data_IF_608721123640
#
_entry.id   IF_608721123640
#
_cell.length_a   1.000
_cell.length_b   1.000
_cell.length_c   1.000
_cell.angle_alpha   90.00
_cell.angle_beta   90.00
_cell.angle_gamma   90.00
#
_symmetry.space_group_name_H-M   'P 1'
#
loop_
_entity.id
_entity.type
_entity.pdbx_description
1 polymer ?
#
# COMPACT_ATOMS: atom_id res chain seq x y z
N UNK A 1 -6.36 17.47 -4.27
CA UNK A 1 -5.50 15.68 -4.47
C UNK A 1 -6.57 14.72 -4.60
N UNK A 2 -7.93 14.60 -4.41
CA UNK A 2 -9.15 13.90 -4.54
C UNK A 2 -9.42 13.93 -5.24
N UNK A 3 -9.87 14.83 -6.35
CA UNK A 3 -10.33 14.99 -7.70
C UNK A 3 -9.14 14.76 -9.00
N UNK A 4 -7.72 14.92 -8.92
CA UNK A 4 -6.80 14.72 -9.66
C UNK A 4 -6.68 13.08 -9.33
N UNK A 5 -6.26 12.46 -8.07
CA UNK A 5 -5.89 11.00 -8.31
C UNK A 5 -7.36 10.45 -8.70
N UNK A 6 -8.56 10.66 -8.49
CA UNK A 6 -9.90 10.06 -9.45
C UNK A 6 -9.58 9.68 -10.77
N UNK A 7 -9.32 11.12 -11.36
CA UNK A 7 -8.96 11.28 -12.98
C UNK A 7 -8.02 10.62 -13.29
N UNK A 8 -6.98 10.60 -13.12
CA UNK A 8 -5.62 9.79 -12.80
C UNK A 8 -5.82 8.28 -13.20
N UNK A 9 -6.78 8.01 -11.96
CA UNK A 9 -7.38 6.51 -12.30
C UNK A 9 -8.20 6.29 -13.25
N UNK A 10 -8.97 7.16 -13.96
CA UNK A 10 -9.93 6.91 -14.54
C UNK A 10 -9.43 6.60 -16.14
N UNK A 11 -8.38 7.69 -16.13
CA UNK A 11 -7.57 7.62 -17.24
C UNK A 11 -6.80 6.56 -17.75
N UNK A 12 -6.29 5.88 -16.35
CA UNK A 12 -5.58 4.21 -16.61
C UNK A 12 -6.46 3.13 -16.24
N UNK A 13 -7.60 3.50 -16.39
CA UNK A 13 -8.83 2.63 -16.01
C UNK A 13 -9.17 1.87 -15.29
N UNK A 14 -8.47 2.10 -13.75
CA UNK A 14 -8.14 1.79 -12.23
C UNK A 14 -9.24 2.27 -11.77
N UNK A 15 -9.61 1.49 -10.72
CA UNK A 15 -10.92 1.55 -9.50
C UNK A 15 -9.67 2.46 -8.30
N UNK A 16 -9.93 3.96 -7.68
CA UNK A 16 -10.62 4.58 -7.03
C UNK A 16 -10.84 4.41 -5.74
N UNK A 17 -10.23 4.08 -4.73
CA UNK A 17 -11.26 3.85 -3.26
C UNK A 17 -10.47 5.02 -1.97
N UNK A 18 -11.64 5.35 -1.33
CA UNK A 18 -11.51 6.56 -0.34
C UNK A 18 -11.65 5.81 0.70
N UNK A 19 -10.34 6.31 1.65
CA UNK A 19 -10.80 5.31 3.16
C UNK A 19 -11.23 6.33 3.47
N UNK A 20 -12.67 5.91 4.66
CA UNK A 20 -13.86 6.57 5.27
C UNK A 20 -13.71 5.85 6.48
N UNK A 21 -13.07 5.17 7.08
CA UNK A 21 -12.96 4.14 8.19
C UNK A 21 -12.15 4.32 9.63
N UNK A 22 -12.37 5.77 10.07
CA UNK A 22 -12.39 6.23 11.62
C UNK A 22 -13.17 6.20 12.55
N UNK A 23 -13.32 6.09 13.36
CA UNK A 23 -14.54 6.41 14.68
C UNK A 23 -14.76 7.69 13.98
N UNK A 24 -16.26 8.04 13.83
CA UNK A 24 -17.16 8.99 13.38
C UNK A 24 -18.05 9.29 15.31
N UNK A 25 -17.79 10.85 15.63
CA UNK A 25 -18.74 11.07 16.39
C UNK A 25 -19.31 12.97 16.04
N UNK A 26 -20.20 12.93 16.86
CA UNK A 26 -21.25 13.93 15.98
C UNK A 26 -20.68 14.92 15.84
N UNK A 27 -19.60 15.65 16.20
CA UNK A 27 -19.32 17.09 15.38
C UNK A 27 -18.62 16.33 14.14
N UNK A 28 -18.23 15.26 13.74
CA UNK A 28 -17.38 14.94 12.58
C UNK A 28 -18.58 14.93 11.18
N UNK A 29 -19.68 14.96 11.61
CA UNK A 29 -20.98 14.25 11.18
C UNK A 29 -20.89 15.34 9.56
N UNK A 30 -21.05 16.24 9.87
CA UNK A 30 -20.84 17.28 8.59
C UNK A 30 -19.49 17.05 7.90
N UNK A 31 -18.39 16.96 8.73
CA UNK A 31 -16.84 17.30 7.37
C UNK A 31 -16.90 15.51 7.10
N UNK A 32 -17.92 14.44 7.52
CA UNK A 32 -17.86 13.01 6.83
C UNK A 32 -18.57 13.14 5.72
N UNK A 33 -20.09 13.48 5.91
CA UNK A 33 -20.82 14.06 4.32
C UNK A 33 -20.19 14.75 3.83
N UNK A 34 -19.94 15.66 3.90
CA UNK A 34 -18.96 16.71 2.97
C UNK A 34 -17.48 15.55 2.34
N UNK A 35 -17.39 14.53 2.70
CA UNK A 35 -15.88 13.70 2.32
C UNK A 35 -16.63 13.10 1.34
N UNK A 36 -17.73 11.86 1.80
CA UNK A 36 -18.02 11.42 1.02
C UNK A 36 -19.02 11.90 -0.16
N UNK A 37 -19.44 13.53 0.39
CA UNK A 37 -20.08 14.03 -1.54
C UNK A 37 -19.14 14.20 -2.48
N UNK A 38 -17.87 14.69 -1.45
CA UNK A 38 -16.80 15.05 -2.41
C UNK A 38 -16.37 13.76 -3.31
N UNK A 39 -16.29 12.65 -2.66
CA UNK A 39 -15.71 11.43 -3.38
C UNK A 39 -16.79 11.48 -4.46
N UNK A 40 -18.39 11.36 -4.22
CA UNK A 40 -19.12 10.82 -5.56
C UNK A 40 -18.91 11.70 -6.24
N UNK A 41 -18.34 12.98 -6.27
CA UNK A 41 -18.26 14.16 -7.24
C UNK A 41 -17.12 13.61 -7.83
N UNK A 42 -16.07 13.29 -7.00
CA UNK A 42 -14.90 12.92 -7.53
C UNK A 42 -14.97 11.71 -8.52
N UNK A 43 -16.23 11.18 -8.39
CA UNK A 43 -15.92 9.48 -9.13
C UNK A 43 -15.28 8.65 -8.78
N UNK A 44 -15.36 8.75 -7.23
CA UNK A 44 -14.27 7.54 -6.93
C UNK A 44 -15.23 6.25 -6.86
N UNK A 45 -14.99 5.25 -6.99
CA UNK A 45 -15.33 3.81 -7.02
C UNK A 45 -16.27 3.32 -5.96
N UNK A 46 -15.51 3.49 -4.62
CA UNK A 46 -15.86 3.29 -3.69
C UNK A 46 -15.34 3.92 -2.36
N UNK A 47 -16.33 3.71 -1.54
CA UNK A 47 -15.15 4.42 -0.14
C UNK A 47 -15.12 2.89 0.59
N UNK A 48 -13.98 2.83 1.64
CA UNK A 48 -13.59 2.11 3.04
C UNK A 48 -13.93 2.41 4.06
N UNK A 49 -14.89 2.18 4.55
CA UNK A 49 -15.67 2.69 6.02
C UNK A 49 -16.40 1.76 7.17
N UNK A 50 -15.77 2.15 8.40
CA UNK A 50 -15.74 1.42 9.32
C UNK A 50 -17.14 1.84 10.23
N UNK A 51 -17.63 3.07 9.73
CA UNK A 51 -18.19 3.75 10.77
C UNK A 51 -20.15 3.44 10.51
N UNK A 52 -20.87 3.39 10.90
CA UNK A 52 -21.93 2.88 11.13
C UNK A 52 -22.73 4.36 9.85
N UNK A 53 -22.75 5.24 10.55
CA UNK A 53 -22.57 6.34 9.74
C UNK A 53 -22.61 6.59 8.31
N UNK A 54 -21.08 6.41 8.74
CA UNK A 54 -20.42 6.78 6.64
C UNK A 54 -21.10 5.50 5.97
N UNK A 55 -21.43 4.49 6.82
CA UNK A 55 -22.00 3.63 5.91
C UNK A 55 -23.26 3.86 5.00
N UNK A 56 -23.98 3.93 5.97
CA UNK A 56 -25.85 4.37 5.91
C UNK A 56 -25.24 5.83 4.55
N UNK A 57 -25.02 6.59 5.03
CA UNK A 57 -24.78 7.87 4.12
C UNK A 57 -24.41 7.79 2.90
N UNK A 58 -23.52 7.08 2.73
CA UNK A 58 -22.51 6.33 1.40
C UNK A 58 -23.16 5.68 0.83
N UNK A 59 -24.68 4.48 1.09
CA UNK A 59 -25.39 3.93 0.70
C UNK A 59 -26.75 4.82 0.18
N UNK A 60 -27.24 5.74 0.81
CA UNK A 60 -28.19 6.50 0.73
C UNK A 60 -28.41 7.60 -0.93
N UNK A 61 -26.92 7.92 -0.58
CA UNK A 61 -26.47 8.73 -2.16
C UNK A 61 -25.47 7.68 -3.16
N UNK A 62 -26.18 6.46 -3.03
CA UNK A 62 -25.18 5.56 -3.79
C UNK A 62 -23.92 5.20 -3.76
N UNK A 63 -23.43 5.97 -3.35
CA UNK A 63 -21.90 5.65 -3.08
C UNK A 63 -21.52 4.14 -2.92
N UNK A 64 -20.67 3.66 -3.43
CA UNK A 64 -19.96 1.70 -3.40
C UNK A 64 -19.27 1.93 -1.78
N UNK A 65 -19.52 0.62 -1.09
CA UNK A 65 -18.93 0.90 0.46
C UNK A 65 -18.04 -0.89 0.34
N UNK A 66 -16.93 -0.38 0.54
CA UNK A 66 -16.17 -1.89 1.02
C UNK A 66 -15.76 -1.77 2.89
N UNK A 67 -16.34 -2.84 3.30
CA UNK A 67 -16.01 -3.35 4.52
C UNK A 67 -14.48 -3.00 4.91
N UNK A 68 -14.20 -2.11 5.76
CA UNK A 68 -12.70 -2.10 6.25
C UNK A 68 -12.24 -2.99 7.45
N UNK A 69 -11.06 -3.18 7.56
CA UNK A 69 -10.77 -4.19 8.50
C UNK A 69 -10.99 -3.71 10.06
N UNK A 70 -11.27 -1.97 10.08
CA UNK A 70 -11.31 -2.37 11.64
C UNK A 70 -12.46 -2.36 11.55
N UNK A 71 -13.80 -2.60 11.34
CA UNK A 71 -15.43 -3.27 11.77
C UNK A 71 -14.91 -4.58 12.56
N UNK A 72 -14.22 -5.39 12.57
CA UNK A 72 -13.52 -6.14 13.31
C UNK A 72 -14.59 -7.26 12.80
N UNK A 73 -14.40 -7.74 11.54
CA UNK A 73 -15.53 -8.94 11.35
C UNK A 73 -14.25 -10.32 11.11
N UNK A 74 -14.58 -10.95 12.00
CA UNK A 74 -13.58 -12.68 12.50
C UNK A 74 -14.50 -13.63 11.94
N UNK A 75 -15.77 -13.58 11.45
CA UNK A 75 -16.92 -15.12 11.34
C UNK A 75 -18.05 -14.14 10.17
N UNK A 76 -18.69 -15.99 9.80
CA UNK A 76 -19.46 -15.41 8.69
C UNK A 76 -20.79 -14.78 9.26
N UNK A 77 -21.00 -14.97 11.16
CA UNK A 77 -22.42 -14.87 11.15
C UNK A 77 -22.60 -13.08 11.46
N UNK A 78 -21.50 -12.44 11.84
CA UNK A 78 -20.83 -11.19 11.67
C UNK A 78 -20.66 -10.52 10.63
N UNK A 79 -20.40 -11.07 9.09
CA UNK A 79 -20.46 -10.53 7.98
C UNK A 79 -22.10 -10.50 7.64
N UNK A 80 -22.18 -11.53 7.93
CA UNK A 80 -24.15 -11.61 7.48
C UNK A 80 -24.70 -10.74 8.37
N UNK A 81 -24.69 -10.58 9.14
CA UNK A 81 -25.39 -9.44 9.92
C UNK A 81 -25.16 -7.98 9.53
N UNK A 82 -24.04 -7.70 8.59
CA UNK A 82 -23.43 -6.27 8.18
C UNK A 82 -23.86 -6.54 7.00
N UNK A 83 -24.13 -7.80 6.21
CA UNK A 83 -24.88 -7.89 4.63
C UNK A 83 -26.22 -7.10 4.89
N UNK A 84 -26.70 -7.82 5.69
CA UNK A 84 -28.39 -7.70 6.41
C UNK A 84 -28.36 -6.46 6.12
N UNK A 85 -28.24 -5.65 7.21
CA UNK A 85 -28.20 -4.38 7.98
C UNK A 85 -28.33 -3.03 6.16
N UNK A 86 -26.78 -3.73 4.98
CA UNK A 86 -26.28 -3.09 4.31
C UNK A 86 -27.71 -3.34 3.09
N UNK A 87 -28.15 -3.86 3.29
CA UNK A 87 -29.23 -4.58 2.30
C UNK A 87 -30.59 -3.92 2.80
N UNK A 88 -30.46 -3.61 3.55
CA UNK A 88 -31.95 -3.45 4.51
C UNK A 88 -31.73 -1.52 4.22
N UNK A 89 -30.80 -0.62 4.38
CA UNK A 89 -30.48 1.01 3.81
C UNK A 89 -30.84 0.95 2.61
N UNK A 90 -29.81 0.09 1.40
CA UNK A 90 -30.01 -0.06 0.23
C UNK A 90 -31.14 -0.22 -0.57
N UNK A 91 -32.23 -0.97 0.08
CA UNK A 91 -33.65 -0.94 -0.21
C UNK A 91 -34.48 0.54 0.34
N UNK A 92 -33.89 0.93 1.05
CA UNK A 92 -35.14 2.16 1.52
C UNK A 92 -34.34 3.22 0.42
N UNK A 93 -33.32 3.75 0.23
CA UNK A 93 -32.74 4.48 -0.97
C UNK A 93 -33.44 3.85 -2.38
N UNK A 94 -33.96 4.69 -2.90
CA UNK A 94 -35.08 4.32 -4.00
C UNK A 94 -34.40 3.46 -5.36
N UNK A 95 -33.38 3.06 -5.02
CA UNK A 95 -32.93 2.41 -6.04
C UNK A 95 -33.24 0.81 -5.37
N UNK A 96 -34.16 0.13 -4.89
CA UNK A 96 -34.15 -1.15 -4.31
C UNK A 96 -35.63 -1.64 -4.79
N UNK A 97 -35.30 -1.82 -6.24
CA UNK A 97 -36.57 -2.64 -7.03
C UNK A 97 -36.08 -4.50 -6.88
N UNK A 98 -34.89 -4.73 -6.12
CA UNK A 98 -34.60 -5.86 -6.53
C UNK A 98 -35.37 -6.78 -5.44
N UNK A 99 -35.57 -8.10 -6.28
CA UNK A 99 -36.33 -8.95 -5.71
C UNK A 99 -35.19 -9.88 -4.61
N UNK A 100 -34.26 -9.62 -4.86
CA UNK A 100 -32.97 -10.00 -3.88
C UNK A 100 -33.87 -10.45 -2.17
N UNK A 101 -33.57 -11.53 -1.32
CA UNK A 101 -33.95 -11.56 0.04
C UNK A 101 -32.67 -11.97 0.45
N UNK A 102 -31.56 -11.10 1.30
CA UNK A 102 -30.26 -11.71 1.74
C UNK A 102 -30.57 -13.35 3.07
N UNK A 103 -32.06 -12.89 3.32
CA UNK A 103 -32.01 -14.62 3.69
C UNK A 103 -32.16 -15.87 2.98
N UNK A 104 -32.66 -15.75 1.65
CA UNK A 104 -32.35 -16.58 0.66
C UNK A 104 -30.71 -17.46 0.87
N UNK A 105 -30.59 -18.04 1.43
CA UNK A 105 -29.34 -18.92 1.62
C UNK A 105 -29.11 -19.56 0.33
N UNK A 106 -30.07 -20.04 -0.48
CA UNK A 106 -29.87 -21.22 -1.56
C UNK A 106 -28.36 -21.26 -2.45
N UNK A 107 -27.77 -20.47 -1.89
CA UNK A 107 -26.29 -20.98 -2.67
C UNK A 107 -25.18 -21.37 -1.65
N UNK A 108 -25.52 -21.05 -0.48
CA UNK A 108 -23.98 -21.59 0.64
C UNK A 108 -23.02 -19.78 1.02
N UNK A 109 -23.31 -19.01 -0.07
CA UNK A 109 -22.57 -17.43 -0.41
C UNK A 109 -23.12 -16.42 0.38
N UNK A 110 -22.89 -15.52 1.04
CA UNK A 110 -23.05 -14.57 1.96
C UNK A 110 -22.93 -13.42 1.02
N UNK A 111 -24.18 -12.86 0.65
CA UNK A 111 -24.41 -11.79 -0.72
C UNK A 111 -24.44 -10.16 -0.07
N UNK A 112 -23.64 -9.63 -0.84
CA UNK A 112 -24.27 -7.74 -0.45
C UNK A 112 -25.48 -7.40 -0.83
N UNK A 113 -25.76 -5.99 -0.78
CA UNK A 113 -27.11 -5.31 -0.95
C UNK A 113 -27.84 -5.23 -2.34
N UNK A 114 -26.36 -5.46 -3.26
CA UNK A 114 -26.96 -6.31 -4.75
C UNK A 114 -26.91 -7.47 -5.59
N UNK A 115 -27.35 -8.28 -3.95
CA UNK A 115 -27.69 -9.92 -4.42
C UNK A 115 -25.96 -10.54 -5.21
N UNK A 116 -25.11 -9.61 -5.00
CA UNK A 116 -23.58 -10.39 -5.60
C UNK A 116 -23.21 -11.19 -4.29
N UNK A 117 -22.19 -12.21 -4.62
CA UNK A 117 -21.44 -12.97 -3.34
C UNK A 117 -20.49 -11.87 -3.21
N UNK A 118 -20.51 -11.65 -1.62
CA UNK A 118 -19.08 -10.82 -1.01
C UNK A 118 -17.90 -11.02 -1.41
N UNK A 119 -17.40 -10.30 -2.03
CA UNK A 119 -15.87 -10.75 -2.45
C UNK A 119 -14.72 -10.52 -1.27
N UNK A 120 -14.05 -11.64 -1.02
CA UNK A 120 -12.79 -11.50 0.09
C UNK A 120 -11.63 -10.59 -0.38
N UNK A 121 -11.43 -9.37 0.59
CA UNK A 121 -10.31 -8.55 -0.14
C UNK A 121 -9.50 -9.20 1.70
N UNK A 122 -7.92 -8.93 1.06
CA UNK A 122 -6.81 -9.78 2.27
C UNK A 122 -5.20 -8.92 2.09
N UNK A 123 -5.01 -8.39 3.30
CA UNK A 123 -3.93 -7.52 2.86
C UNK A 123 -2.80 -8.99 2.67
N UNK A 124 -2.07 -8.70 1.74
CA UNK A 124 -0.86 -8.93 0.82
C UNK A 124 0.63 -9.29 1.24
N UNK A 125 0.71 -7.90 1.59
CA UNK A 125 2.19 -7.27 1.93
C UNK A 125 1.90 -6.13 2.74
N UNK A 126 3.12 -6.04 3.02
CA UNK A 126 3.54 -4.69 3.83
C UNK A 126 3.62 -4.76 5.87
N UNK A 127 3.16 -3.47 5.89
CA UNK A 127 3.71 -3.16 7.58
C UNK A 127 1.87 -3.73 8.81
N UNK A 128 2.35 -5.22 8.91
CA UNK A 128 1.22 -5.67 9.90
C UNK A 128 0.69 -4.39 11.51
N UNK A 129 -0.25 -4.54 11.47
CA UNK A 129 -0.34 -3.76 12.63
C UNK A 129 -0.50 -4.95 13.97
N UNK A 130 -0.05 -4.53 15.23
CA UNK A 130 -0.23 -5.31 16.12
C UNK A 130 -1.25 -5.06 17.19
N UNK A 131 -2.29 -4.55 16.76
CA UNK A 131 -3.75 -4.36 16.92
C UNK A 131 -4.52 -5.30 16.58
N UNK A 132 -5.49 -6.20 16.95
CA UNK A 132 -6.83 -6.49 15.81
C UNK A 132 -7.38 -5.56 15.74
N UNK A 133 -7.22 -5.66 14.45
CA UNK A 133 -8.50 -4.54 13.44
C UNK A 133 -8.03 -3.37 13.57
N UNK A 134 -6.97 -2.73 14.03
CA UNK A 134 -6.38 -1.37 14.11
C UNK A 134 -6.89 -1.31 15.54
N UNK A 135 -7.93 -1.65 16.31
CA UNK A 135 -8.36 -1.29 17.76
C UNK A 135 -6.75 -0.78 18.54
N UNK A 136 -6.43 0.29 18.40
CA UNK A 136 -4.97 0.74 18.85
C UNK A 136 -5.26 2.07 19.96
N UNK A 137 -4.71 2.11 21.26
CA UNK A 137 -5.11 3.42 22.33
C UNK A 137 -3.22 3.49 21.84
N UNK A 138 -2.41 2.80 21.62
CA UNK A 138 -1.19 3.25 22.52
C UNK A 138 -0.88 4.99 22.06
N UNK A 139 -1.16 5.35 20.49
CA UNK A 139 -0.88 6.61 20.43
C UNK A 139 -2.19 7.72 20.94
N UNK A 140 -3.14 7.31 21.25
CA UNK A 140 -3.93 8.26 22.13
C UNK A 140 -3.43 8.30 23.80
N UNK A 141 -2.74 7.24 24.32
CA UNK A 141 -2.04 7.15 25.89
C UNK A 141 -0.61 8.03 25.73
N UNK A 142 -0.17 7.84 24.69
CA UNK A 142 1.27 8.18 24.57
C UNK A 142 1.19 10.01 23.94
N UNK A 143 0.68 10.05 22.75
CA UNK A 143 1.11 11.44 21.97
C UNK A 143 -0.62 12.23 22.21
N UNK A 144 -1.82 11.86 22.99
CA UNK A 144 -2.89 12.15 22.42
C UNK A 144 -3.45 12.27 21.50
N UNK A 145 -2.87 11.19 20.46
CA UNK A 145 -3.15 11.08 19.21
C UNK A 145 -3.90 10.11 18.71
N UNK A 146 -5.08 9.41 18.39
CA UNK A 146 -5.94 8.63 17.82
C UNK A 146 -6.11 7.49 17.03
N UNK A 147 -5.04 6.74 17.21
CA UNK A 147 -5.17 5.74 15.69
C UNK A 147 -6.15 5.30 15.44
N UNK A 148 -7.02 4.99 16.02
CA UNK A 148 -8.68 5.06 15.52
C UNK A 148 -9.40 6.27 14.52
N UNK A 149 -8.72 7.37 15.15
CA UNK A 149 -9.07 8.67 14.16
C UNK A 149 -7.76 8.81 13.17
N UNK A 150 -7.40 8.48 12.29
CA UNK A 150 -5.83 8.40 11.69
C UNK A 150 -4.62 9.22 11.98
N UNK A 151 -4.52 9.06 13.27
CA UNK A 151 -3.47 9.84 13.87
C UNK A 151 -2.56 8.69 14.38
N UNK A 152 -2.27 7.63 13.81
CA UNK A 152 -1.49 6.73 14.31
C UNK A 152 0.01 7.32 14.43
N UNK A 153 0.80 7.42 15.60
CA UNK A 153 2.13 8.02 15.83
C UNK A 153 2.84 6.94 15.84
N UNK A 154 2.98 5.25 15.42
CA UNK A 154 3.36 4.01 15.28
C UNK A 154 4.59 4.05 16.26
N UNK A 155 3.78 4.27 17.56
CA UNK A 155 4.59 3.66 18.78
C UNK A 155 4.76 2.14 18.97
N UNK A 156 4.26 1.39 18.58
CA UNK A 156 4.27 0.12 18.90
C UNK A 156 5.65 -0.34 17.78
N UNK A 157 6.13 0.73 16.86
CA UNK A 157 7.50 0.36 15.77
C UNK A 157 8.80 1.00 16.58
N UNK A 158 8.98 1.66 17.77
CA UNK A 158 9.94 1.56 19.06
C UNK A 158 10.38 0.49 19.39
N UNK A 159 11.61 0.96 20.26
CA UNK A 159 12.24 -0.05 21.39
C UNK A 159 11.89 0.17 22.50
N UNK A 160 11.75 -0.94 23.41
CA UNK A 160 11.02 -0.89 24.82
C UNK A 160 11.87 -1.32 25.55
N UNK A 161 12.22 -1.43 26.77
CA UNK A 161 12.51 -1.76 27.80
C UNK A 161 11.37 -2.77 28.72
N UNK A 162 11.40 -3.35 29.53
CA UNK A 162 10.21 -4.40 29.94
C UNK A 162 10.77 -4.46 31.36
N UNK A 163 10.12 -3.76 32.17
CA UNK A 163 9.93 -3.56 33.56
C UNK A 163 8.63 -4.58 33.95
N UNK A 164 8.79 -5.78 35.57
CA UNK A 164 7.85 -5.69 36.14
C UNK A 164 8.10 -6.08 37.75
N UNK A 165 7.56 -5.18 38.59
CA UNK A 165 8.28 -5.35 40.23
C UNK A 165 9.32 -5.62 40.28
N UNK A 166 10.07 -4.73 39.62
CA UNK A 166 11.56 -4.23 39.98
C UNK A 166 12.70 -5.72 39.27
N UNK A 167 12.14 -6.53 38.47
CA UNK A 167 12.23 -6.95 36.99
C UNK A 167 12.78 -6.10 36.16
N UNK A 168 13.86 -6.27 35.36
CA UNK A 168 13.93 -5.32 33.97
C UNK A 168 13.79 -7.14 33.44
N UNK A 169 13.65 -7.16 32.51
CA UNK A 169 13.76 -8.14 31.08
C UNK A 169 14.48 -7.62 30.18
N UNK A 170 16.12 -8.51 30.28
CA UNK A 170 16.48 -8.28 29.42
C UNK A 170 16.23 -8.66 27.93
N UNK A 171 15.49 -8.11 26.74
CA UNK A 171 15.24 -8.31 25.71
C UNK A 171 15.82 -8.42 24.37
N UNK A 172 16.24 -9.26 24.30
CA UNK A 172 16.92 -9.46 22.78
C UNK A 172 15.98 -8.07 21.44
N UNK A 173 16.88 -7.26 21.08
CA UNK A 173 16.17 -5.80 20.41
C UNK A 173 15.76 -5.22 20.30
N UNK A 174 14.57 -5.39 21.82
CA UNK A 174 13.91 -4.09 22.45
C UNK A 174 12.63 -4.09 21.74
N UNK A 175 12.68 -4.90 19.97
CA UNK A 175 11.25 -4.39 19.47
C UNK A 175 9.91 -5.26 19.55
N UNK A 176 9.97 -5.27 20.70
CA UNK A 176 8.60 -6.33 21.21
C UNK A 176 7.14 -6.25 20.50
N UNK A 177 6.91 -5.00 19.93
CA UNK A 177 5.47 -4.61 19.51
C UNK A 177 5.75 -4.26 18.22
N UNK A 178 6.85 -4.54 17.76
CA UNK A 178 6.82 -3.98 15.88
C UNK A 178 7.47 -5.31 15.08
N UNK A 179 5.74 -5.78 14.68
CA UNK A 179 5.81 -6.91 13.93
C UNK A 179 6.67 -6.72 12.41
N UNK A 180 7.47 -8.48 11.86
CA UNK A 180 7.59 -8.32 10.55
C UNK A 180 6.68 -7.72 9.62
N UNK A 181 7.08 -7.25 8.16
CA UNK A 181 6.20 -7.09 7.01
C UNK A 181 5.41 -8.39 6.84
N UNK A 182 4.49 -8.25 6.71
CA UNK A 182 3.85 -9.45 5.85
C UNK A 182 4.40 -9.64 4.71
N UNK A 183 4.77 -11.10 4.02
CA UNK A 183 4.56 -11.12 2.71
C UNK A 183 4.05 -12.71 2.78
N UNK A 184 2.83 -12.75 1.73
CA UNK A 184 2.10 -14.27 1.44
C UNK A 184 2.37 -14.12 -0.22
N UNK A 185 3.72 -14.15 -0.70
CA UNK A 185 3.54 -13.70 -1.95
C UNK A 185 4.03 -15.40 -2.02
N UNK A 186 4.82 -16.18 -1.46
CA UNK A 186 4.90 -17.59 -1.59
C UNK A 186 4.24 -18.43 -1.31
N UNK A 187 2.64 -18.06 -0.70
CA UNK A 187 1.79 -19.16 -0.58
C UNK A 187 0.76 -17.79 -0.87
N UNK A 188 0.49 -17.44 -2.26
CA UNK A 188 -0.56 -16.12 -2.72
C UNK A 188 -1.61 -17.41 -3.65
N UNK A 189 -1.01 -18.24 -4.44
CA UNK A 189 -1.81 -19.51 -4.86
C UNK A 189 -3.11 -20.22 -3.34
N UNK A 190 -2.16 -20.51 -1.85
CA UNK A 190 -3.59 -20.94 -1.47
C UNK A 190 -4.67 -19.33 -1.00
N UNK A 191 -4.13 -18.44 -1.10
CA UNK A 191 -4.78 -17.08 -0.78
C UNK A 191 -5.90 -17.37 -2.04
N UNK A 192 -5.64 -17.55 -3.18
CA UNK A 192 -6.39 -17.60 -4.33
C UNK A 192 -7.42 -18.79 -4.78
N UNK A 193 -7.05 -19.90 -3.95
CA UNK A 193 -7.47 -21.25 -3.76
C UNK A 193 -9.02 -20.92 -2.58
N UNK A 194 -8.49 -20.37 -1.66
CA UNK A 194 -9.38 -19.61 -0.31
C UNK A 194 -10.48 -19.12 -1.23
N UNK A 195 -10.66 -17.96 -2.19
CA UNK A 195 -11.81 -17.40 -2.66
C UNK A 195 -11.25 -15.67 -2.71
N UNK A 196 -10.22 -16.05 -2.03
CA UNK A 196 -9.62 -14.24 -2.14
C UNK A 196 -9.47 -14.01 -3.48
N UNK A 197 -10.10 -12.23 -3.61
CA UNK A 197 -10.33 -11.59 -5.14
C UNK A 197 -9.36 -10.50 -5.20
N UNK A 198 -8.85 -9.88 -3.85
CA UNK A 198 -8.36 -8.55 -3.64
C UNK A 198 -7.17 -8.79 -2.82
N UNK A 199 -5.60 -8.58 -3.59
CA UNK A 199 -4.64 -8.47 -2.38
C UNK A 199 -4.21 -7.33 -1.88
N UNK A 200 -4.65 -6.64 -0.93
CA UNK A 200 -4.19 -5.21 -0.24
C UNK A 200 -2.68 -5.31 -0.17
N UNK A 201 -1.74 -4.17 -0.43
CA UNK A 201 -0.72 -4.06 -0.09
C UNK A 201 -0.74 -2.55 0.59
N UNK A 202 0.20 -2.50 1.50
CA UNK A 202 -0.17 -1.80 2.67
C UNK A 202 1.19 -0.14 2.07
N UNK A 203 1.35 0.72 1.66
CA UNK A 203 1.70 1.82 0.73
C UNK A 203 1.99 2.65 1.46
N UNK A 204 1.47 2.73 2.81
CA UNK A 204 1.28 4.51 3.37
C UNK A 204 2.60 4.61 4.16
N UNK A 205 3.40 5.92 3.29
CA UNK A 205 4.64 6.59 3.88
C UNK A 205 6.06 5.70 3.17
N UNK A 206 5.10 4.97 1.92
CA UNK A 206 6.61 4.53 0.94
C UNK A 206 6.84 4.92 -0.12
N UNK A 207 8.13 5.06 -0.56
CA UNK A 207 8.26 5.68 -1.78
C UNK A 207 7.70 4.96 -2.96
N UNK A 208 7.81 5.64 -3.94
CA UNK A 208 7.30 5.29 -5.08
C UNK A 208 8.08 3.97 -5.98
N UNK A 209 9.61 3.63 -5.42
CA UNK A 209 9.76 2.45 -5.76
C UNK A 209 9.01 1.23 -5.26
N UNK A 210 9.13 1.69 -3.99
CA UNK A 210 8.54 0.67 -2.96
C UNK A 210 7.08 -0.01 -3.58
N UNK A 211 6.36 1.24 -4.11
CA UNK A 211 4.99 0.65 -4.58
C UNK A 211 5.14 -0.34 -6.09
N UNK A 212 6.40 0.56 -6.93
CA UNK A 212 6.23 -0.32 -8.17
C UNK A 212 6.57 -1.42 -7.88
N UNK A 213 7.96 -1.98 -6.89
CA UNK A 213 8.71 -3.56 -6.90
C UNK A 213 7.47 -4.18 -6.23
N UNK A 214 6.85 -4.10 -5.35
CA UNK A 214 6.04 -4.84 -4.38
C UNK A 214 4.54 -4.84 -5.86
N UNK A 215 4.03 -3.87 -5.60
CA UNK A 215 2.58 -4.17 -6.89
C UNK A 215 3.01 -4.94 -8.08
N UNK A 216 4.46 -4.86 -9.00
CA UNK A 216 4.89 -5.98 -9.62
C UNK A 216 4.86 -6.84 -9.25
N UNK A 217 5.68 -6.97 -7.97
CA UNK A 217 5.95 -8.79 -8.03
C UNK A 217 4.85 -9.52 -7.53
N UNK A 218 3.69 -8.36 -7.02
CA UNK A 218 2.51 -9.74 -6.93
C UNK A 218 1.54 -9.34 -7.77
N UNK A 219 1.84 -8.89 -8.86
CA UNK A 219 0.96 -8.98 -10.12
C UNK A 219 1.62 -9.69 -10.92
N UNK A 220 2.96 -10.25 -10.80
CA UNK A 220 3.60 -11.25 -11.63
C UNK A 220 3.26 -12.05 -11.26
N UNK A 221 3.37 -12.76 -9.77
CA UNK A 221 2.77 -13.82 -8.94
C UNK A 221 1.05 -14.55 -9.33
N UNK A 222 0.06 -13.37 -9.45
CA UNK A 222 -0.92 -13.88 -9.80
C UNK A 222 -1.36 -14.07 -11.21
N UNK A 223 -0.48 -13.51 -11.38
CA UNK A 223 -0.57 -13.82 -13.59
C UNK A 223 -0.27 -15.19 -13.63
N UNK A 224 1.65 -15.40 -12.76
CA UNK A 224 1.87 -16.69 -12.84
C UNK A 224 1.09 -17.96 -12.33
N UNK A 225 0.24 -18.10 -10.99
CA UNK A 225 -0.35 -18.75 -11.04
C UNK A 225 -1.60 -18.59 -11.69
N UNK A 226 -2.39 -18.03 -12.49
CA UNK A 226 -3.29 -18.46 -13.33
C UNK A 226 -2.91 -18.67 -14.97
N UNK A 227 -1.43 -18.48 -14.90
CA UNK A 227 -1.56 -19.27 -16.22
C UNK A 227 -0.80 -20.94 -15.94
N UNK A 228 -0.48 -20.96 -14.58
CA UNK A 228 0.38 -22.13 -14.20
C UNK A 228 1.60 -22.36 -14.26
N UNK A 229 2.77 -21.30 -14.47
CA UNK A 229 3.54 -21.17 -13.93
C UNK A 229 4.32 -20.53 -12.56
N UNK A 230 3.81 -20.64 -11.78
CA UNK A 230 3.87 -20.20 -10.23
C UNK A 230 4.71 -21.99 -9.72
N UNK A 231 6.14 -21.02 -9.52
CA UNK A 231 6.86 -22.36 -9.41
C UNK A 231 8.07 -21.84 -7.92
N UNK A 232 9.14 -22.88 -7.55
CA UNK A 232 9.71 -22.09 -6.11
C UNK A 232 10.66 -21.36 -7.18
N UNK A 233 11.32 -21.02 -8.36
CA UNK A 233 12.35 -20.27 -9.26
C UNK A 233 11.83 -19.17 -8.75
N UNK A 234 10.03 -18.94 -9.38
CA UNK A 234 9.94 -17.67 -9.34
C UNK A 234 9.17 -17.04 -8.08
N UNK A 235 9.01 -17.50 -7.30
CA UNK A 235 9.14 -17.22 -6.24
C UNK A 235 10.43 -16.84 -5.42
N UNK A 236 11.29 -17.31 -5.37
CA UNK A 236 12.84 -17.00 -5.23
C UNK A 236 13.13 -15.46 -6.07
N UNK A 237 13.01 -15.52 -7.62
CA UNK A 237 12.92 -14.53 -7.66
C UNK A 237 12.26 -13.05 -7.12
N UNK A 238 11.06 -13.30 -7.23
CA UNK A 238 10.10 -12.13 -6.21
C UNK A 238 10.94 -11.96 -4.76
N UNK A 239 11.26 -12.79 -4.29
CA UNK A 239 11.55 -12.97 -2.64
C UNK A 239 13.18 -11.88 -2.67
N UNK A 240 13.66 -11.64 -3.80
CA UNK A 240 15.37 -11.26 -3.81
C UNK A 240 14.74 -9.88 -4.23
N UNK A 241 13.55 -9.42 -5.66
CA UNK A 241 13.33 -7.97 -5.38
C UNK A 241 12.50 -7.89 -4.27
N UNK A 242 11.31 -8.16 -3.47
CA UNK A 242 10.97 -7.56 -1.95
C UNK A 242 12.19 -7.04 -1.29
N UNK A 243 13.05 -8.02 -1.29
CA UNK A 243 14.01 -7.66 -0.16
C UNK A 243 14.86 -6.52 -0.50
N UNK A 244 14.51 -5.98 -1.85
CA UNK A 244 15.87 -4.63 -2.18
C UNK A 244 14.92 -3.22 -1.75
N UNK A 245 14.05 -3.42 -1.54
CA UNK A 245 12.68 -2.26 -1.21
C UNK A 245 11.93 -2.37 0.55
N UNK A 246 11.87 -1.30 0.79
CA UNK A 246 11.96 -1.13 2.40
C UNK A 246 11.06 -2.32 2.98
N UNK A 247 11.57 -3.00 4.15
CA UNK A 247 11.01 -4.09 4.79
C UNK A 247 11.27 -3.91 6.43
N UNK A 248 10.48 -4.79 7.06
CA UNK A 248 11.42 -5.00 8.64
C UNK A 248 11.58 -6.36 8.89
N UNK A 249 12.26 -7.30 7.61
CA UNK A 249 12.26 -8.64 7.48
C UNK A 249 10.80 -8.61 7.17
N UNK A 250 10.60 -10.37 6.65
CA UNK A 250 9.24 -10.78 6.33
C UNK A 250 9.01 -11.80 7.36
N UNK A 251 7.66 -11.48 6.91
CA UNK A 251 6.65 -13.12 8.11
C UNK A 251 5.36 -13.25 7.20
N UNK A 252 4.80 -14.51 7.32
CA UNK A 252 3.45 -14.96 6.49
C UNK A 252 2.22 -14.05 7.58
N UNK A 253 2.15 -13.55 8.47
CA UNK A 253 1.46 -12.63 9.45
C UNK A 253 0.58 -13.79 10.33
N UNK A 254 -0.52 -13.89 10.43
CA UNK A 254 -1.34 -15.11 11.38
C UNK A 254 -1.75 -15.96 10.33
N UNK A 255 -1.77 -15.74 8.92
CA UNK A 255 -2.18 -17.10 7.92
C UNK A 255 -1.94 -18.11 8.18
N UNK A 256 -2.34 -19.38 7.31
CA UNK A 256 -2.24 -20.28 7.38
C UNK A 256 -1.99 -20.98 9.21
N UNK A 257 -2.57 -20.47 9.98
CA UNK A 257 -2.58 -20.93 11.44
C UNK A 257 -1.31 -20.28 12.63
N UNK A 258 -0.69 -19.56 11.83
CA UNK A 258 0.76 -19.13 12.53
C UNK A 258 0.24 -19.24 13.92
N UNK A 259 0.58 -19.48 15.07
CA UNK A 259 0.65 -18.83 16.48
C UNK A 259 0.91 -17.82 17.15
N UNK A 260 2.13 -17.83 16.40
CA UNK A 260 3.22 -16.57 17.27
C UNK A 260 3.35 -15.51 16.18
N UNK A 261 3.58 -13.93 16.60
CA UNK A 261 3.89 -13.27 16.26
C UNK A 261 5.36 -13.47 16.01
N UNK A 262 5.77 -12.54 14.82
CA UNK A 262 7.39 -12.71 14.33
C UNK A 262 7.62 -10.60 14.34
N UNK A 263 8.33 -10.58 15.47
CA UNK A 263 9.02 -9.02 15.96
C UNK A 263 10.27 -9.43 15.09
N UNK A 264 10.12 -7.71 14.57
CA UNK A 264 11.72 -7.40 13.66
C UNK A 264 12.67 -7.33 14.81
N UNK A 265 13.90 -7.49 14.61
CA UNK A 265 15.18 -7.53 15.36
C UNK A 265 15.75 -6.29 15.26
N UNK A 266 15.65 -5.07 14.24
CA UNK A 266 16.29 -3.99 13.60
C UNK A 266 15.24 -2.43 13.70
N UNK A 267 15.65 -2.14 13.82
CA UNK A 267 15.46 -0.15 13.68
C UNK A 267 15.01 -0.12 12.17
N UNK A 268 14.74 0.66 11.27
CA UNK A 268 14.18 1.06 10.27
C UNK A 268 14.09 0.15 9.59
N UNK A 269 14.91 0.02 8.47
CA UNK A 269 14.48 -1.25 6.85
C UNK A 269 15.33 -1.90 6.91
N UNK A 270 14.84 -3.57 6.80
CA UNK A 270 15.86 -4.53 6.21
C UNK A 270 16.07 -4.57 4.45
N UNK A 271 16.04 -3.38 4.11
CA UNK A 271 16.12 -3.79 2.59
C UNK A 271 17.84 -3.98 2.10
N UNK A 272 18.06 -4.45 1.20
CA UNK A 272 19.26 -5.08 0.58
C UNK A 272 20.03 -3.65 -0.22
N UNK A 273 19.44 -3.36 -0.74
CA UNK A 273 19.60 -1.40 -1.66
C UNK A 273 19.52 -0.16 -0.51
N UNK A 274 20.15 0.61 -0.84
CA UNK A 274 19.73 2.16 -0.47
C UNK A 274 20.10 2.35 -1.98
N UNK A 275 19.21 3.84 -1.80
CA UNK A 275 19.09 5.13 -2.74
C UNK A 275 20.08 6.77 -2.22
N UNK A 276 20.81 6.71 -2.67
CA UNK A 276 21.73 7.84 -3.02
C UNK A 276 21.07 9.08 -3.35
N UNK A 277 20.75 10.90 -3.46
CA UNK A 277 20.12 11.36 -4.00
C UNK A 277 21.92 11.69 -5.01
N UNK A 278 21.46 11.98 -6.19
CA UNK A 278 22.45 12.45 -7.16
C UNK A 278 22.63 13.66 -7.92
N UNK A 279 21.33 14.00 -7.98
CA UNK A 279 20.92 14.95 -8.82
C UNK A 279 19.04 15.58 -8.90
N UNK A 280 18.91 16.53 -9.73
CA UNK A 280 17.50 16.97 -10.30
C UNK A 280 17.64 16.99 -12.32
N UNK A 281 16.21 16.60 -12.37
CA UNK A 281 16.34 16.50 -13.93
C UNK A 281 15.74 17.79 -14.43
N UNK A 282 16.47 18.74 -15.47
CA UNK A 282 16.52 19.86 -16.20
C UNK A 282 15.72 19.95 -17.30
N UNK A 283 15.53 18.90 -18.19
CA UNK A 283 14.63 19.18 -19.72
C UNK A 283 15.05 17.66 -19.77
N UNK A 284 13.92 17.14 -20.84
CA UNK A 284 13.72 15.97 -21.81
C UNK A 284 13.89 16.19 -22.73
N UNK A 285 14.32 15.77 -24.04
CA UNK A 285 14.67 15.91 -25.26
C UNK A 285 13.57 14.64 -26.23
N UNK A 286 12.27 14.90 -26.02
CA UNK A 286 11.55 13.70 -27.00
C UNK A 286 11.99 13.15 -27.60
N UNK A 287 12.16 14.01 -28.73
CA UNK A 287 12.93 12.94 -30.39
C UNK A 287 13.84 12.39 -30.10
N UNK A 288 15.11 12.63 -29.17
CA UNK A 288 16.11 11.79 -28.79
C UNK A 288 15.74 10.52 -27.77
N UNK A 289 14.70 10.90 -27.18
CA UNK A 289 14.80 9.19 -25.74
C UNK A 289 15.35 9.96 -24.65
N UNK A 290 16.37 11.45 -24.34
CA UNK A 290 17.58 12.07 -23.40
C UNK A 290 16.89 12.93 -22.49
N UNK A 291 17.49 12.56 -21.27
CA UNK A 291 16.99 13.56 -20.13
C UNK A 291 18.24 14.39 -19.54
N UNK A 292 18.31 15.51 -19.62
CA UNK A 292 19.02 16.12 -19.07
C UNK A 292 18.83 16.61 -17.40
N UNK A 293 20.17 16.19 -16.43
CA UNK A 293 20.54 16.26 -15.44
C UNK A 293 21.75 16.99 -14.99
N UNK A 294 21.40 17.88 -13.82
CA UNK A 294 22.15 18.43 -13.08
C UNK A 294 22.49 17.45 -11.68
N UNK A 295 23.85 17.43 -11.70
CA UNK A 295 24.45 16.21 -10.89
C UNK A 295 24.84 17.27 -9.52
N UNK A 296 24.05 17.11 -8.38
CA UNK A 296 24.45 17.97 -7.14
C UNK A 296 24.73 17.29 -5.72
N UNK A 297 25.03 15.96 -6.01
CA UNK A 297 25.88 15.39 -4.87
C UNK A 297 26.50 14.04 -5.10
N UNK A 298 27.68 13.31 -5.32
CA UNK A 298 27.96 12.21 -5.49
C UNK A 298 28.62 12.04 -6.97
N UNK A 299 28.87 11.10 -7.35
CA UNK A 299 29.32 10.73 -8.62
C UNK A 299 27.79 9.76 -9.43
N UNK A 300 28.11 9.54 -10.52
CA UNK A 300 27.12 8.50 -11.75
C UNK A 300 28.12 8.03 -12.18
N UNK A 301 28.13 6.79 -12.57
CA UNK A 301 28.93 6.30 -13.34
C UNK A 301 28.19 5.19 -14.56
N UNK A 302 28.78 5.35 -15.77
CA UNK A 302 28.21 4.15 -16.25
C UNK A 302 28.37 2.78 -16.03
N UNK A 303 26.77 1.93 -16.30
CA UNK A 303 26.24 0.61 -15.32
C UNK A 303 25.45 0.67 -13.99
N UNK A 304 25.73 2.35 -13.67
CA UNK A 304 24.74 2.55 -12.31
C UNK A 304 23.26 2.19 -12.48
N UNK A 305 22.60 1.41 -11.43
CA UNK A 305 21.32 1.46 -11.26
C UNK A 305 20.89 3.05 -11.01
N UNK A 306 19.85 3.75 -11.69
CA UNK A 306 19.32 4.68 -11.22
C UNK A 306 18.10 4.42 -11.02
N UNK A 307 17.28 5.33 -9.75
CA UNK A 307 15.90 5.63 -10.01
C UNK A 307 15.69 7.40 -10.42
N UNK A 308 14.65 7.41 -11.23
CA UNK A 308 13.89 8.63 -11.33
C UNK A 308 12.72 9.00 -11.00
N UNK A 309 12.12 9.66 -10.03
CA UNK A 309 11.22 10.13 -9.12
C UNK A 309 10.35 11.06 -9.45
N UNK A 310 9.22 11.45 -9.14
CA UNK A 310 8.43 13.03 -9.34
C UNK A 310 7.21 12.80 -9.36
N UNK A 311 6.30 14.07 -9.30
CA UNK A 311 5.27 14.01 -8.57
C UNK A 311 3.89 13.71 -9.77
N UNK A 312 4.47 13.56 -11.15
CA UNK A 312 3.60 13.22 -12.58
C UNK A 312 4.66 12.12 -13.18
N UNK A 313 5.85 12.01 -13.12
CA UNK A 313 6.56 11.02 -13.68
C UNK A 313 6.58 9.46 -13.50
N UNK A 314 5.77 9.68 -11.62
CA UNK A 314 6.00 8.62 -10.45
C UNK A 314 7.68 7.93 -10.52
N UNK A 315 7.66 6.77 -10.90
CA UNK A 315 8.94 6.05 -10.63
C UNK A 315 9.53 5.74 -12.36
N UNK A 316 11.05 5.79 -12.61
CA UNK A 316 11.78 5.22 -13.52
C UNK A 316 12.90 4.48 -13.04
N UNK A 317 13.15 3.27 -13.26
CA UNK A 317 14.19 2.67 -12.94
C UNK A 317 14.64 1.46 -14.13
N UNK A 318 15.80 2.23 -14.01
CA UNK A 318 17.41 1.84 -14.85
C UNK A 318 18.55 1.58 -14.68
N UNK A 319 19.00 0.57 -15.60
CA UNK A 319 20.59 0.91 -15.85
C UNK A 319 21.03 2.27 -16.70
N UNK A 320 22.13 2.95 -16.06
CA UNK A 320 22.54 4.39 -17.13
C UNK A 320 23.52 3.58 -18.06
N UNK A 321 22.98 3.20 -19.80
CA UNK A 321 23.86 3.29 -20.48
C UNK A 321 25.29 3.70 -21.12
N UNK A 322 24.50 5.13 -21.10
CA UNK A 322 25.99 6.25 -21.72
C UNK A 322 25.02 7.65 -20.57
N UNK A 323 26.74 8.10 -20.42
CA UNK A 323 26.61 9.75 -20.09
C UNK A 323 27.36 10.41 -20.90
N UNK A 324 26.81 11.96 -21.13
CA UNK A 324 27.38 12.76 -21.86
C UNK A 324 27.48 14.06 -21.18
N UNK A 325 28.86 13.97 -21.58
CA UNK A 325 29.08 15.69 -20.52
C UNK A 325 29.57 16.84 -21.46
N UNK A 326 29.17 17.89 -22.19
CA UNK A 326 29.76 18.97 -23.07
C UNK A 326 29.68 18.11 -24.04
N UNK A 327 28.96 17.46 -24.69
CA UNK A 327 28.67 16.81 -25.92
C UNK A 327 29.53 15.58 -25.95
N UNK A 328 30.26 15.23 -25.19
CA UNK A 328 31.28 13.99 -25.14
C UNK A 328 30.78 13.09 -24.28
N UNK A 329 30.90 11.61 -24.70
CA UNK A 329 30.50 10.55 -23.96
C UNK A 329 31.82 10.54 -22.99
N UNK A 330 31.33 10.00 -21.66
CA UNK A 330 31.93 10.24 -20.51
C UNK A 330 31.88 8.72 -19.57
N UNK A 331 32.90 8.25 -18.84
CA UNK A 331 32.43 6.98 -17.89
C UNK A 331 32.02 7.70 -16.79
N UNK A 332 32.05 8.88 -15.81
CA UNK A 332 31.35 8.87 -15.18
C UNK A 332 31.17 10.86 -14.76
N UNK A 333 29.87 11.16 -14.67
CA UNK A 333 29.72 12.68 -13.80
C UNK A 333 29.89 13.30 -12.61
N UNK A 334 30.10 14.41 -12.33
CA UNK A 334 30.60 14.47 -11.21
C UNK A 334 29.69 15.75 -10.60
N UNK A 335 29.12 16.20 -9.50
CA UNK A 335 28.76 17.02 -8.75
C UNK A 335 29.07 18.86 -9.68
N UNK A 336 28.46 19.27 -9.97
CA UNK A 336 28.39 20.53 -10.45
C UNK A 336 28.48 20.06 -12.06
N UNK A 337 28.16 19.06 -12.56
CA UNK A 337 28.09 19.11 -14.05
C UNK A 337 26.54 18.87 -14.45
N UNK A 338 26.35 19.50 -16.05
CA UNK A 338 25.00 19.28 -16.42
C UNK A 338 25.08 17.83 -17.35
N UNK A 339 24.61 17.01 -17.42
CA UNK A 339 24.80 15.73 -18.16
C UNK A 339 22.97 15.76 -18.76
N UNK A 340 23.56 14.67 -19.65
CA UNK A 340 22.33 13.83 -21.01
C UNK A 340 22.74 12.12 -20.47
N UNK A 341 21.48 11.79 -20.15
CA UNK A 341 21.60 10.10 -20.22
C UNK A 341 20.52 9.82 -21.30
N UNK A 342 20.25 8.64 -21.74
CA UNK A 342 19.33 7.85 -22.58
C UNK A 342 18.19 8.02 -21.61
N UNK A 343 16.62 7.71 -21.87
CA UNK A 343 15.48 7.67 -20.85
C UNK A 343 14.58 7.51 -21.93
N UNK A 344 14.22 6.30 -21.71
CA UNK A 344 12.71 5.89 -22.46
C UNK A 344 11.32 6.73 -22.10
N UNK A 345 11.13 6.80 -20.82
CA UNK A 345 10.20 7.84 -20.11
C UNK A 345 10.05 9.34 -19.89
N UNK A 346 9.77 10.43 -19.99
CA UNK A 346 9.38 11.80 -20.11
C UNK A 346 9.72 11.93 -18.82
N UNK A 347 10.92 12.43 -18.28
CA UNK A 347 11.09 13.29 -17.45
C UNK A 347 10.82 14.57 -17.35
N UNK A 348 10.81 15.52 -15.70
CA UNK A 348 10.05 16.46 -15.97
C UNK A 348 11.25 17.30 -15.40
N UNK A 349 11.39 18.61 -15.26
CA UNK A 349 12.17 19.26 -14.64
C UNK A 349 12.02 19.19 -13.06
N UNK A 350 12.91 18.81 -12.17
CA UNK A 350 12.69 18.90 -10.31
C UNK A 350 12.53 17.44 -10.39
N UNK A 351 12.39 16.64 -11.60
CA UNK A 351 12.49 15.04 -11.09
C UNK A 351 13.47 14.76 -10.47
N UNK A 352 13.72 14.04 -9.18
CA UNK A 352 14.77 14.00 -8.17
C UNK A 352 15.73 12.52 -8.76
N UNK A 353 16.76 12.40 -9.43
CA UNK A 353 17.58 11.60 -10.03
C UNK A 353 18.99 10.44 -8.31
N UNK A 354 18.37 9.74 -8.41
CA UNK A 354 18.76 8.74 -7.18
C UNK A 354 19.92 7.83 -8.13
N UNK A 355 20.78 7.39 -7.15
CA UNK A 355 21.70 6.17 -7.52
C UNK A 355 21.45 5.00 -6.81
N UNK A 356 21.20 3.75 -7.32
CA UNK A 356 21.06 2.06 -5.90
C UNK A 356 22.41 1.87 -5.74
N UNK A 357 23.23 1.75 -4.52
CA UNK A 357 23.84 1.83 -4.00
C UNK A 357 23.64 0.35 -3.05
N UNK A 358 24.59 -0.52 -3.36
CA UNK A 358 24.33 -2.32 -2.53
C UNK A 358 24.44 -1.70 -0.65
N UNK A 359 23.45 -2.07 0.36
CA UNK A 359 23.49 -1.19 1.72
C UNK A 359 25.30 -2.35 2.46
N UNK A 360 25.52 -1.46 3.01
CA UNK A 360 26.96 -2.43 3.61
C UNK A 360 26.05 -2.56 4.93
N UNK A 361 26.48 -3.97 5.30
CA UNK A 361 25.66 -4.74 6.91
C UNK A 361 26.00 -3.72 7.62
#
# INVERSE_FOLDING_TARGET
>A
DLYKIAEICRDKGVKSYLTVNTVIYDEDMTLMRSVIDAAQKAQISAIIASDVAAMTYANEIGVEVHLSTQLNISNAEALRFIALAMWSYWQRAEYGSGTYNPRDHRQGHICGPKGHPVRIEMFAHGALCMAVSGKCYLSLHEHNTSANRGACAQICRRGYTVKDSGLELDIENQYIMSPKDLKTIHFINKMMDAGVRVFKIEGRARGPEYVYTVCRCYKEAIEAYCNGTYDEESIGRWDEQLATVFNRGFWDGYYLGQRLGEWTHRYGSGRTRQKTYVGKGIKYFSRLGVAEFEIESGELHIGDEIVITGPTTGVIIQKVEEIRYELQTVEKATKGQRISIPVKEKVRPSDKLYRFDKREE
#
